data_IF_530125015630
#
_entry.id   IF_530125015630
#
_cell.length_a   1.000
_cell.length_b   1.000
_cell.length_c   1.000
_cell.angle_alpha   90.00
_cell.angle_beta   90.00
_cell.angle_gamma   90.00
#
_symmetry.space_group_name_H-M   'P 1'
#
loop_
_entity.id
_entity.type
_entity.pdbx_description
1 polymer ?
#
# COMPACT_ATOMS: atom_id res chain seq x y z
N UNK A 1 21.79 10.64 -10.85
CA UNK A 1 21.59 10.05 -11.79
C UNK A 1 20.18 11.04 -12.62
N UNK A 2 21.40 11.68 -13.62
CA UNK A 2 20.79 12.84 -14.52
C UNK A 2 19.84 12.11 -15.46
N UNK A 3 18.49 12.16 -15.09
CA UNK A 3 17.56 11.94 -16.33
C UNK A 3 18.04 13.20 -17.46
N UNK A 4 18.57 12.38 -18.35
CA UNK A 4 18.10 13.29 -19.44
C UNK A 4 16.94 14.07 -20.28
N UNK A 5 16.19 14.76 -20.38
CA UNK A 5 14.70 15.36 -20.40
C UNK A 5 14.95 14.69 -22.32
N UNK A 6 14.01 13.94 -22.37
CA UNK A 6 13.36 13.39 -23.49
C UNK A 6 12.79 14.69 -24.06
N UNK A 7 13.53 14.72 -25.58
CA UNK A 7 12.77 16.18 -26.42
C UNK A 7 11.69 15.05 -27.35
N UNK A 8 10.57 15.55 -27.35
CA UNK A 8 9.44 15.23 -28.25
C UNK A 8 9.17 16.29 -29.05
N UNK A 9 9.04 15.87 -30.52
CA UNK A 9 8.67 16.55 -31.41
C UNK A 9 7.11 16.63 -31.71
N UNK A 10 6.72 17.45 -31.53
CA UNK A 10 4.93 17.01 -32.31
C UNK A 10 4.73 17.93 -33.60
N UNK A 11 4.13 17.36 -34.63
CA UNK A 11 3.91 18.11 -35.85
C UNK A 11 2.20 18.06 -35.82
N UNK A 12 1.36 19.58 -36.15
CA UNK A 12 0.47 19.31 -36.89
C UNK A 12 0.43 19.92 -37.89
N UNK A 13 -0.91 19.85 -39.30
CA UNK A 13 -1.02 20.59 -40.42
C UNK A 13 -2.07 21.94 -40.14
N UNK A 14 -1.40 22.66 -40.11
CA UNK A 14 -2.46 23.47 -40.20
C UNK A 14 -2.18 25.03 -41.08
N UNK A 15 -3.21 25.54 -41.28
CA UNK A 15 -3.93 27.23 -42.04
C UNK A 15 -3.74 28.43 -40.93
N UNK A 16 -3.72 27.78 -39.95
CA UNK A 16 -3.80 29.79 -39.33
C UNK A 16 -2.98 28.97 -37.93
N UNK A 17 -1.52 29.29 -38.45
CA UNK A 17 -0.35 29.23 -37.65
C UNK A 17 -0.58 30.03 -35.72
N UNK A 18 -0.76 31.20 -36.10
CA UNK A 18 -0.67 31.96 -35.07
C UNK A 18 -2.62 31.35 -33.91
N UNK A 19 -3.37 30.81 -34.23
CA UNK A 19 -4.61 30.24 -33.45
C UNK A 19 -3.64 28.53 -33.30
N UNK A 20 -2.98 28.33 -33.92
CA UNK A 20 -2.48 27.00 -33.47
C UNK A 20 -1.70 27.13 -32.23
N UNK A 21 -0.93 28.29 -31.98
CA UNK A 21 0.14 28.26 -31.21
C UNK A 21 -0.56 28.44 -30.11
N UNK A 22 -1.86 29.26 -30.28
CA UNK A 22 -2.37 30.06 -28.93
C UNK A 22 -3.40 27.95 -28.25
N UNK A 23 -3.80 27.50 -29.30
CA UNK A 23 -4.57 26.30 -28.55
C UNK A 23 -3.68 25.22 -28.45
N UNK A 24 -2.61 25.37 -28.57
CA UNK A 24 -0.95 24.16 -28.36
C UNK A 24 -0.82 25.08 -26.77
N UNK A 25 -0.71 25.84 -26.85
CA UNK A 25 -0.36 26.48 -25.41
C UNK A 25 -1.51 26.43 -24.44
N UNK A 26 -2.43 26.32 -24.58
CA UNK A 26 -3.80 26.36 -23.24
C UNK A 26 -4.13 24.85 -23.30
N UNK A 27 -3.65 23.88 -24.55
CA UNK A 27 -4.02 22.26 -23.91
C UNK A 27 -2.40 22.17 -23.33
N UNK A 28 -1.51 22.69 -23.61
CA UNK A 28 -0.42 21.93 -23.01
C UNK A 28 -0.26 22.65 -21.15
N UNK A 29 -0.92 23.76 -20.93
CA UNK A 29 -1.73 24.25 -19.61
C UNK A 29 -2.65 23.52 -19.07
N UNK A 30 -3.93 23.12 -19.75
CA UNK A 30 -4.65 22.06 -19.32
C UNK A 30 -3.68 21.06 -18.77
N UNK A 31 -3.06 20.39 -19.49
CA UNK A 31 -2.77 19.05 -19.48
C UNK A 31 -1.40 19.14 -18.14
N UNK A 32 -0.54 20.40 -17.99
CA UNK A 32 0.11 20.36 -16.82
C UNK A 32 -0.91 20.39 -15.56
N UNK A 33 -1.92 21.00 -15.45
CA UNK A 33 -3.06 21.24 -14.30
C UNK A 33 -3.59 20.07 -13.95
N UNK A 34 -4.00 19.37 -14.92
CA UNK A 34 -4.84 17.71 -14.53
C UNK A 34 -3.34 16.60 -14.08
N UNK A 35 -2.44 16.81 -14.59
CA UNK A 35 -0.83 16.04 -14.05
C UNK A 35 -0.97 16.76 -12.67
N UNK A 36 -0.46 17.81 -12.43
CA UNK A 36 -0.64 18.13 -11.14
C UNK A 36 -2.23 17.64 -10.10
N UNK A 37 -3.35 18.08 -10.66
CA UNK A 37 -4.61 17.48 -10.09
C UNK A 37 -4.24 15.57 -9.77
N UNK A 38 -3.93 14.97 -10.68
CA UNK A 38 -3.73 13.63 -10.58
C UNK A 38 -2.63 12.99 -9.37
N UNK A 39 -1.04 13.75 -9.46
CA UNK A 39 -0.40 13.72 -8.46
C UNK A 39 -0.62 13.91 -6.84
N UNK A 40 -1.26 14.94 -6.69
CA UNK A 40 -1.65 14.99 -5.69
C UNK A 40 -3.03 14.33 -4.81
N UNK A 41 -4.09 13.89 -6.09
CA UNK A 41 -4.63 12.86 -5.57
C UNK A 41 -4.11 11.19 -5.60
N UNK A 42 -3.24 10.90 -6.08
CA UNK A 42 -2.61 9.95 -5.42
C UNK A 42 -1.63 9.88 -4.83
N UNK A 43 -1.17 10.71 -4.35
CA UNK A 43 -0.01 11.12 -3.20
C UNK A 43 -1.15 11.18 -1.80
N UNK A 44 -2.29 12.01 -2.05
CA UNK A 44 -3.21 11.61 -0.79
C UNK A 44 -3.73 10.23 -0.43
N UNK A 45 -3.93 9.53 -1.77
CA UNK A 45 -4.70 8.43 -1.58
C UNK A 45 -3.01 7.36 -1.12
N UNK A 46 -2.27 7.13 -1.21
CA UNK A 46 -1.33 6.49 -0.82
C UNK A 46 -0.67 6.95 0.61
N UNK A 47 -1.00 8.30 0.90
CA UNK A 47 -0.85 8.56 2.41
C UNK A 47 -2.03 8.26 3.23
N UNK A 48 -2.77 8.05 3.13
CA UNK A 48 -4.24 7.63 3.64
C UNK A 48 -4.40 5.71 3.98
N UNK A 49 -4.13 5.59 2.62
CA UNK A 49 -3.75 4.14 2.36
C UNK A 49 -2.38 3.43 3.49
N UNK A 50 -1.49 4.28 3.59
CA UNK A 50 -0.11 4.09 4.63
C UNK A 50 -1.36 4.07 5.93
N UNK A 51 -1.87 5.23 6.65
CA UNK A 51 -2.45 5.63 7.77
C UNK A 51 -3.51 4.65 8.22
N UNK A 52 -4.65 4.24 7.18
CA UNK A 52 -5.42 2.71 7.26
C UNK A 52 -4.54 1.73 7.63
N UNK A 53 -3.98 1.40 6.91
CA UNK A 53 -2.58 0.05 6.83
C UNK A 53 -2.17 -0.16 8.21
N UNK A 54 -1.80 0.83 9.26
CA UNK A 54 -1.15 1.15 10.18
C UNK A 54 -2.16 0.93 11.24
N UNK A 55 -3.01 1.97 11.47
CA UNK A 55 -4.23 1.69 12.16
C UNK A 55 -4.67 0.26 12.41
N UNK A 56 -5.60 -0.45 11.14
CA UNK A 56 -5.26 -1.90 10.79
C UNK A 56 -4.55 -2.79 11.16
N UNK A 57 -3.19 -2.41 11.40
CA UNK A 57 -2.05 -3.35 11.64
C UNK A 57 -2.31 -3.60 13.33
N UNK A 58 -2.57 -2.01 13.77
CA UNK A 58 -2.45 -1.81 15.26
C UNK A 58 -3.73 -2.79 15.99
N UNK A 59 -4.90 -2.27 15.65
CA UNK A 59 -6.18 -3.01 16.13
C UNK A 59 -5.88 -4.62 15.73
N UNK A 60 -5.09 -5.07 14.51
CA UNK A 60 -5.35 -6.37 14.43
C UNK A 60 -4.49 -7.34 15.50
N UNK A 61 -3.15 -6.27 16.30
CA UNK A 61 -2.57 -6.65 16.98
C UNK A 61 -2.96 -6.49 18.52
N UNK A 62 -3.73 -5.70 18.90
CA UNK A 62 -4.36 -5.59 19.86
C UNK A 62 -5.76 -6.78 20.00
N UNK A 63 -5.85 -7.08 18.88
CA UNK A 63 -6.87 -8.58 19.28
C UNK A 63 -6.02 -9.81 19.71
N UNK A 64 -5.20 -9.56 18.88
CA UNK A 64 -3.83 -11.16 19.47
C UNK A 64 -3.54 -11.07 20.51
N UNK A 65 -3.19 -9.70 21.19
CA UNK A 65 -2.70 -9.47 22.93
C UNK A 65 -4.09 -9.75 23.58
N UNK A 66 -5.59 -9.48 23.54
CA UNK A 66 -6.73 -9.93 24.29
C UNK A 66 -6.50 -11.56 24.12
N UNK A 67 -6.73 -11.97 22.94
CA UNK A 67 -6.98 -13.42 22.50
C UNK A 67 -6.05 -14.05 23.72
N UNK A 68 -4.62 -13.61 23.55
CA UNK A 68 -3.34 -14.00 24.19
C UNK A 68 -3.97 -13.92 25.63
N UNK A 69 -4.60 -13.43 25.93
CA UNK A 69 -4.69 -12.79 27.65
C UNK A 69 -5.96 -14.26 28.10
N UNK A 70 -7.22 -13.95 27.47
CA UNK A 70 -8.43 -14.78 27.52
C UNK A 70 -7.86 -16.29 27.29
N UNK A 71 -7.00 -16.65 26.74
CA UNK A 71 -6.38 -17.89 26.70
C UNK A 71 -5.60 -18.23 27.69
N UNK A 72 -4.61 -17.47 28.25
CA UNK A 72 -4.03 -18.23 29.42
C UNK A 72 -4.67 -17.65 30.75
N UNK A 73 -5.81 -16.87 31.12
CA UNK A 73 -6.73 -17.30 31.75
C UNK A 73 -7.72 -18.11 31.92
N UNK A 74 -8.09 -18.68 30.49
CA UNK A 74 -8.78 -19.86 30.84
C UNK A 74 -8.23 -21.10 31.30
N UNK A 75 -6.56 -21.16 30.53
CA UNK A 75 -5.51 -21.98 30.97
C UNK A 75 -5.40 -22.43 32.47
N UNK A 76 -5.48 -20.73 33.02
CA UNK A 76 -5.32 -20.85 34.57
C UNK A 76 -6.58 -21.05 35.53
N UNK A 77 -7.70 -20.84 34.93
CA UNK A 77 -8.82 -21.41 35.85
C UNK A 77 -9.02 -22.93 35.37
N UNK A 78 -9.13 -23.37 34.18
CA UNK A 78 -8.60 -25.01 34.50
C UNK A 78 -7.76 -25.89 35.50
N UNK A 79 -6.48 -25.33 35.35
CA UNK A 79 -5.41 -25.39 36.49
C UNK A 79 -5.81 -25.62 37.35
N UNK A 80 -6.48 -24.41 38.15
CA UNK A 80 -7.35 -24.28 39.26
C UNK A 80 -8.28 -25.31 39.61
N UNK A 81 -9.08 -25.40 38.30
CA UNK A 81 -9.99 -26.48 39.25
C UNK A 81 -9.64 -27.73 38.96
N UNK A 82 -8.74 -27.74 38.18
CA UNK A 82 -8.59 -29.39 38.43
C UNK A 82 -6.86 -29.26 39.49
N UNK A 83 -6.76 -28.66 40.01
CA UNK A 83 -5.95 -29.04 41.01
C UNK A 83 -6.61 -28.90 42.47
N UNK A 84 -7.69 -28.15 41.94
CA UNK A 84 -8.48 -27.79 43.69
C UNK A 84 -9.71 -29.40 43.96
N UNK A 85 -9.92 -30.10 42.82
CA UNK A 85 -10.47 -31.50 43.06
C UNK A 85 -9.54 -31.96 43.18
N UNK A 86 -8.06 -32.09 42.88
CA UNK A 86 -6.98 -33.35 43.57
C UNK A 86 -6.84 -32.85 44.95
N UNK A 87 -7.10 -31.51 45.70
CA UNK A 87 -7.00 -30.99 46.62
C UNK A 87 -7.71 -31.60 47.75
N UNK A 88 -9.35 -31.49 46.85
CA UNK A 88 -10.16 -32.45 47.61
C UNK A 88 -10.14 -33.70 48.11
N UNK A 89 -9.46 -34.11 47.35
CA UNK A 89 -9.12 -35.83 47.34
C UNK A 89 -8.09 -36.10 48.54
N UNK A 90 -6.99 -35.58 48.82
CA UNK A 90 -6.08 -35.23 49.12
C UNK A 90 -6.44 -34.99 50.80
N UNK A 91 -8.04 -34.01 51.15
CA UNK A 91 -8.16 -33.68 52.22
C UNK A 91 -9.24 -34.92 52.58
N UNK A 92 -9.87 -35.54 52.04
CA UNK A 92 -10.89 -36.67 51.73
C UNK A 92 -9.92 -38.11 52.63
N UNK A 93 -8.68 -38.21 52.35
CA UNK A 93 -7.96 -39.35 52.57
C UNK A 93 -6.80 -38.46 53.50
N UNK A 94 -7.41 -37.22 54.09
CA UNK A 94 -6.17 -36.76 54.99
C UNK A 94 -4.58 -36.86 54.84
N UNK A 95 -4.23 -36.56 53.95
CA UNK A 95 -3.03 -36.30 53.35
C UNK A 95 -2.12 -35.19 53.20
N UNK A 96 -1.62 -35.20 54.41
CA UNK A 96 -1.21 -33.50 54.98
C UNK A 96 -0.17 -32.94 54.22
N UNK A 97 1.32 -34.23 54.22
CA UNK A 97 2.47 -33.80 52.95
C UNK A 97 2.48 -35.05 52.12
N UNK A 98 3.03 -34.85 51.19
CA UNK A 98 3.10 -36.23 50.65
C UNK A 98 3.87 -37.08 50.77
N UNK A 99 3.52 -38.11 51.51
CA UNK A 99 4.32 -39.30 51.97
C UNK A 99 4.16 -39.97 49.80
N UNK A 100 5.35 -39.69 49.35
CA UNK A 100 6.03 -40.49 48.31
C UNK A 100 6.49 -41.95 48.92
N UNK A 101 5.60 -43.11 48.62
CA UNK A 101 6.08 -44.25 48.71
C UNK A 101 7.49 -44.28 47.80
N UNK A 102 8.32 -44.67 48.95
CA UNK A 102 9.88 -45.04 47.95
C UNK A 102 10.13 -45.57 46.79
N UNK A 103 8.84 -46.44 46.45
CA UNK A 103 8.21 -47.62 45.58
C UNK A 103 8.17 -46.81 44.04
N UNK A 104 7.82 -45.60 43.85
CA UNK A 104 7.70 -44.69 42.85
C UNK A 104 9.00 -44.12 42.27
N UNK A 105 10.08 -44.57 42.29
CA UNK A 105 11.49 -44.67 41.18
C UNK A 105 11.23 -45.25 40.24
N UNK A 106 10.24 -44.84 39.63
CA UNK A 106 9.63 -44.83 38.48
C UNK A 106 11.10 -44.53 37.63
N UNK A 107 11.59 -45.32 37.26
CA UNK A 107 13.20 -45.22 36.26
C UNK A 107 13.00 -44.58 35.20
N UNK A 108 13.16 -43.52 35.05
CA UNK A 108 12.74 -42.04 34.15
C UNK A 108 14.03 -42.13 32.67
N UNK A 109 13.99 -43.78 32.27
CA UNK A 109 14.73 -43.98 31.28
C UNK A 109 14.50 -44.70 29.89
N UNK A 110 13.50 -44.22 29.55
CA UNK A 110 12.67 -44.21 28.31
C UNK A 110 11.99 -43.11 27.54
N UNK A 111 12.98 -42.33 26.37
CA UNK A 111 12.32 -41.25 26.09
C UNK A 111 10.76 -41.86 25.03
N UNK A 112 10.35 -41.61 25.37
CA UNK A 112 8.38 -41.65 24.90
C UNK A 112 8.02 -40.23 24.52
N UNK A 113 8.28 -39.94 23.60
CA UNK A 113 7.19 -38.62 23.18
C UNK A 113 5.64 -39.13 23.09
N UNK A 114 4.46 -39.09 24.17
CA UNK A 114 3.60 -38.61 24.08
C UNK A 114 3.47 -37.42 24.93
N UNK A 115 2.61 -36.62 24.29
CA UNK A 115 1.47 -35.76 25.04
C UNK A 115 0.72 -36.08 25.56
N UNK A 116 0.69 -36.12 26.83
CA UNK A 116 0.13 -37.17 28.08
C UNK A 116 -0.20 -36.50 28.60
N UNK A 117 -1.07 -35.98 29.47
CA UNK A 117 -1.64 -35.05 30.58
C UNK A 117 -1.61 -36.05 31.77
N UNK A 118 -0.68 -36.95 31.58
CA UNK A 118 -0.35 -38.16 32.72
C UNK A 118 0.03 -37.78 34.10
N UNK A 119 0.74 -35.96 34.28
CA UNK A 119 0.82 -35.35 35.15
C UNK A 119 -0.08 -34.67 36.62
N UNK A 120 -1.06 -34.84 35.54
CA UNK A 120 -2.29 -34.61 36.46
C UNK A 120 -3.24 -35.53 37.52
N UNK A 121 -2.99 -37.05 37.05
CA UNK A 121 -4.00 -37.80 37.72
C UNK A 121 -3.66 -38.23 38.86
N UNK A 122 -2.51 -38.20 39.43
CA UNK A 122 -2.08 -38.56 40.73
C UNK A 122 -1.47 -37.00 41.76
N UNK A 123 -1.76 -35.87 41.15
CA UNK A 123 -1.59 -34.94 41.87
C UNK A 123 -1.91 -34.77 43.80
N UNK A 124 -3.22 -35.10 43.84
CA UNK A 124 -3.20 -35.16 44.94
C UNK A 124 -2.60 -36.23 46.16
N UNK A 125 -1.08 -36.92 45.34
CA UNK A 125 -0.54 -37.75 46.14
C UNK A 125 0.58 -36.38 46.70
N UNK A 126 1.02 -35.44 46.44
CA UNK A 126 1.44 -34.38 46.97
C UNK A 126 1.33 -33.83 48.22
N UNK A 127 -0.07 -34.06 48.82
CA UNK A 127 -0.73 -33.41 49.98
C UNK A 127 -1.61 -32.54 49.80
N UNK A 128 -2.39 -32.12 50.96
CA UNK A 128 -3.38 -30.95 50.67
C UNK A 128 -2.42 -29.41 51.09
N UNK A 129 -1.60 -29.48 52.04
CA UNK A 129 -0.86 -28.21 52.06
C UNK A 129 -0.11 -28.16 50.71
N UNK A 130 0.35 -28.35 49.95
CA UNK A 130 1.58 -28.59 48.67
C UNK A 130 0.45 -28.20 47.48
N UNK A 131 -0.40 -28.72 47.41
CA UNK A 131 -1.69 -28.57 46.19
C UNK A 131 -2.13 -26.92 46.62
N UNK A 132 -2.20 -26.74 48.03
CA UNK A 132 -2.86 -24.93 48.34
C UNK A 132 -1.60 -24.12 47.86
N UNK A 133 -1.34 -24.25 48.05
CA UNK A 133 0.46 -23.40 47.90
C UNK A 133 0.48 -23.73 46.50
N UNK A 134 0.40 -24.58 45.82
CA UNK A 134 0.44 -24.42 44.04
C UNK A 134 -0.61 -23.67 43.51
N UNK A 135 -2.07 -24.02 44.18
CA UNK A 135 -3.01 -23.18 43.32
C UNK A 135 -2.58 -21.84 44.48
N UNK A 136 -2.36 -21.20 45.16
CA UNK A 136 -1.82 -19.46 45.46
C UNK A 136 -0.59 -19.41 44.60
N UNK A 137 0.05 -19.96 44.01
CA UNK A 137 1.57 -19.57 43.30
C UNK A 137 0.38 -19.13 41.82
N UNK A 138 -0.67 -20.29 41.29
CA UNK A 138 -1.04 -20.08 39.80
C UNK A 138 -1.96 -18.70 40.02
N UNK A 139 -2.58 -18.49 41.15
CA UNK A 139 -3.37 -17.30 40.86
C UNK A 139 -2.82 -15.95 41.51
N UNK A 140 -1.52 -15.85 41.72
CA UNK A 140 -0.90 -14.87 41.73
C UNK A 140 0.18 -14.61 40.37
N UNK A 141 0.42 -15.46 39.31
CA UNK A 141 0.88 -15.45 38.21
C UNK A 141 -0.02 -13.86 37.84
N UNK A 142 0.71 -12.77 37.42
CA UNK A 142 0.85 -11.86 36.14
C UNK A 142 1.34 -12.34 34.36
N UNK A 143 -0.04 -12.03 34.06
CA UNK A 143 -0.13 -12.38 33.08
C UNK A 143 1.11 -11.67 32.23
N UNK A 144 1.44 -10.81 32.50
CA UNK A 144 2.74 -10.06 31.53
C UNK A 144 3.97 -11.27 31.87
N UNK A 145 4.25 -12.24 32.78
CA UNK A 145 5.42 -12.80 32.97
C UNK A 145 5.30 -14.28 32.49
N UNK A 146 3.95 -14.45 31.83
CA UNK A 146 3.88 -16.08 31.41
C UNK A 146 3.52 -16.12 29.79
N UNK A 147 3.34 -15.09 29.45
CA UNK A 147 2.52 -15.05 27.75
C UNK A 147 4.11 -14.24 27.29
N UNK A 148 4.77 -15.33 26.44
CA UNK A 148 6.07 -15.38 25.72
C UNK A 148 5.66 -13.95 24.97
N UNK A 149 4.80 -14.33 24.17
CA UNK A 149 4.48 -13.22 22.80
C UNK A 149 3.74 -12.33 22.79
N UNK A 150 3.75 -11.78 24.24
CA UNK A 150 3.23 -10.19 24.89
C UNK A 150 3.66 -9.51 24.71
N UNK A 151 5.23 -9.40 25.32
CA UNK A 151 6.03 -8.36 24.94
C UNK A 151 6.28 -8.44 23.16
N UNK A 152 6.78 -9.23 22.78
CA UNK A 152 6.85 -9.03 21.03
C UNK A 152 5.68 -8.13 20.39
N UNK A 153 4.02 -8.73 20.88
CA UNK A 153 2.80 -7.84 20.48
C UNK A 153 3.27 -6.28 20.84
N UNK A 154 3.52 -6.00 22.13
CA UNK A 154 3.92 -4.69 22.51
C UNK A 154 4.79 -3.64 21.62
N UNK A 155 6.02 -4.49 21.63
CA UNK A 155 6.91 -3.62 20.98
C UNK A 155 6.54 -3.49 19.40
N UNK A 156 5.72 -4.79 18.64
CA UNK A 156 5.34 -4.50 17.33
C UNK A 156 4.11 -3.20 17.23
N UNK A 157 3.44 -3.10 18.23
CA UNK A 157 2.40 -1.93 18.44
C UNK A 157 3.52 -0.48 18.66
N UNK A 158 4.21 -0.27 19.45
CA UNK A 158 5.37 0.26 19.90
C UNK A 158 5.67 1.20 18.48
N UNK A 159 5.89 0.20 18.19
CA UNK A 159 6.88 0.13 16.53
C UNK A 159 5.92 1.25 15.57
N UNK A 160 4.93 0.64 15.45
CA UNK A 160 3.95 1.25 14.66
C UNK A 160 3.45 2.57 14.94
N UNK A 161 3.10 2.55 16.41
CA UNK A 161 2.76 4.11 16.32
C UNK A 161 3.56 4.95 16.89
N UNK A 162 4.89 4.41 16.34
CA UNK A 162 6.29 5.55 16.35
C UNK A 162 6.56 5.72 14.80
N UNK A 163 5.76 5.12 13.86
CA UNK A 163 6.03 4.67 12.66
C UNK A 163 6.01 6.65 12.32
N UNK A 164 6.33 7.02 11.31
CA UNK A 164 6.85 8.37 11.17
C UNK A 164 6.22 8.56 9.24
N UNK A 165 6.35 7.33 8.71
CA UNK A 165 6.25 7.55 7.38
C UNK A 165 4.98 8.39 6.40
N UNK A 166 4.05 7.83 7.12
CA UNK A 166 3.25 9.20 6.61
C UNK A 166 3.30 10.52 7.10
N UNK A 167 3.97 11.09 7.78
CA UNK A 167 4.43 12.10 8.17
C UNK A 167 5.32 12.59 7.43
N UNK A 168 6.10 11.82 6.79
CA UNK A 168 7.56 11.56 6.27
C UNK A 168 6.87 12.39 4.76
N UNK A 169 5.82 11.36 4.22
CA UNK A 169 4.98 11.46 2.70
C UNK A 169 4.67 12.65 2.57
N UNK A 170 4.07 13.31 3.85
CA UNK A 170 2.65 14.99 4.03
C UNK A 170 4.53 15.91 3.67
N UNK A 171 5.51 15.59 4.68
CA UNK A 171 6.65 16.57 4.36
C UNK A 171 7.71 16.66 3.72
N UNK A 172 7.46 15.10 2.76
CA UNK A 172 8.04 15.34 1.34
C UNK A 172 7.11 16.06 0.18
N UNK A 173 5.79 15.96 0.26
CA UNK A 173 4.94 16.86 -1.01
C UNK A 173 4.89 17.97 -0.48
N UNK A 174 4.83 18.72 0.75
CA UNK A 174 4.88 20.03 0.90
C UNK A 174 6.25 20.74 0.74
N UNK A 175 7.52 19.89 0.45
CA UNK A 175 8.43 20.29 0.09
C UNK A 175 8.45 19.88 -1.45
N UNK A 176 8.55 19.24 -1.89
CA UNK A 176 7.87 19.41 -3.94
C UNK A 176 7.34 20.36 -4.18
N UNK A 177 7.39 20.95 -5.45
CA UNK A 177 6.45 22.04 -6.02
C UNK A 177 5.31 21.29 -6.56
N UNK A 178 5.33 20.33 -6.45
CA UNK A 178 4.07 19.61 -6.83
C UNK A 178 3.21 20.19 -5.73
N UNK A 179 2.13 20.45 -6.33
CA UNK A 179 1.18 21.41 -5.88
C UNK A 179 0.97 22.71 -5.52
N UNK A 180 2.13 23.70 -6.04
CA UNK A 180 2.51 25.32 -6.64
C UNK A 180 1.96 25.31 -7.76
N UNK A 181 1.59 26.48 -8.24
CA UNK A 181 1.82 27.29 -9.52
C UNK A 181 2.97 26.99 -10.16
N UNK A 182 3.74 26.92 -9.80
CA UNK A 182 5.08 26.98 -10.12
C UNK A 182 5.49 25.29 -10.50
N UNK A 183 4.95 24.36 -10.80
CA UNK A 183 5.19 23.04 -10.71
C UNK A 183 4.59 22.59 -12.37
N UNK A 184 5.58 22.91 -13.06
CA UNK A 184 5.35 22.05 -14.76
C UNK A 184 5.66 20.77 -14.52
N UNK A 185 4.89 19.99 -15.17
CA UNK A 185 5.27 18.77 -15.67
C UNK A 185 6.17 18.50 -16.36
N UNK A 186 5.32 19.46 -17.90
CA UNK A 186 6.62 19.72 -19.16
C UNK A 186 6.60 21.15 -18.99
N UNK A 187 8.14 21.00 -19.22
CA UNK A 187 8.36 22.75 -19.79
C UNK A 187 8.39 22.95 -21.49
N UNK A 188 7.98 23.67 -21.74
CA UNK A 188 7.45 23.97 -23.61
C UNK A 188 8.03 25.20 -23.65
N UNK A 189 8.78 25.35 -25.15
CA UNK A 189 9.15 26.64 -25.25
C UNK A 189 8.45 26.66 -26.75
N UNK A 190 7.30 27.78 -26.83
CA UNK A 190 6.66 27.89 -28.38
C UNK A 190 7.48 29.06 -29.16
N UNK A 191 8.60 29.22 -28.74
CA UNK A 191 9.85 30.25 -29.56
C UNK A 191 10.41 29.23 -30.64
N UNK A 192 10.60 27.98 -30.48
CA UNK A 192 10.80 26.81 -31.27
C UNK A 192 9.71 26.71 -32.29
N UNK A 193 8.70 27.20 -32.38
CA UNK A 193 7.78 26.32 -33.32
C UNK A 193 8.02 27.13 -35.11
N UNK A 194 8.73 25.90 -35.62
CA UNK A 194 9.02 25.71 -37.47
C UNK A 194 7.66 25.80 -37.83
N UNK A 195 7.31 26.63 -38.62
CA UNK A 195 6.27 26.42 -39.64
C UNK A 195 6.47 26.12 -40.76
N UNK A 196 6.61 25.13 -41.56
CA UNK A 196 6.94 24.47 -42.64
C UNK A 196 5.57 24.79 -43.38
N UNK A 197 5.66 25.66 -44.53
CA UNK A 197 5.01 26.09 -45.56
C UNK A 197 4.88 24.79 -46.41
N UNK A 198 3.75 24.25 -46.69
CA UNK A 198 3.83 22.66 -47.43
C UNK A 198 2.88 23.30 -48.63
N UNK A 199 2.66 24.46 -48.63
CA UNK A 199 1.72 24.80 -50.14
C UNK A 199 2.87 24.46 -51.11
N UNK A 200 2.07 23.78 -51.98
CA UNK A 200 3.38 23.35 -53.14
C UNK A 200 2.47 24.54 -54.22
N UNK A 201 2.90 25.79 -53.70
CA UNK A 201 2.62 27.07 -54.84
C UNK A 201 3.22 26.84 -56.23
N UNK A 202 4.15 25.83 -56.49
CA UNK A 202 4.69 25.90 -57.63
C UNK A 202 3.77 24.75 -58.60
N UNK A 203 2.84 23.96 -58.27
CA UNK A 203 1.93 22.91 -58.70
C UNK A 203 0.86 23.84 -58.57
N UNK A 204 0.40 24.94 -57.88
CA UNK A 204 -0.87 25.55 -58.03
C UNK A 204 -0.75 26.44 -59.29
N UNK A 205 0.68 26.97 -59.59
CA UNK A 205 0.94 27.67 -60.57
C UNK A 205 1.18 26.85 -62.00
N UNK A 206 2.04 25.87 -61.79
CA UNK A 206 1.59 24.90 -62.96
C UNK A 206 0.56 25.24 -63.39
N UNK A 207 -0.60 24.21 -62.54
CA UNK A 207 -1.98 24.05 -63.00
C UNK A 207 -3.19 25.24 -63.18
N UNK A 208 -2.66 26.80 -62.99
CA UNK A 208 -3.07 27.48 -63.20
C UNK A 208 -2.66 28.09 -64.74
N UNK A 209 -1.68 27.84 -65.26
CA UNK A 209 -0.43 27.94 -66.70
C UNK A 209 -1.41 27.08 -67.50
N UNK A 210 -1.81 25.47 -67.31
CA UNK A 210 -2.40 24.90 -67.71
C UNK A 210 -3.25 25.01 -68.07
N UNK A 211 -4.33 25.18 -67.24
CA UNK A 211 -5.76 25.56 -67.23
C UNK A 211 -6.05 27.02 -68.01
N UNK A 212 -4.93 28.66 -67.90
CA UNK A 212 -5.58 29.16 -68.39
C UNK A 212 -4.87 29.50 -70.11
N UNK A 213 -3.88 28.39 -69.57
CA UNK A 213 -3.75 28.25 -71.74
C UNK A 213 -4.84 27.24 -72.56
N UNK A 214 -5.46 26.18 -72.09
CA UNK A 214 -6.20 25.26 -72.73
C UNK A 214 -7.39 26.18 -72.65
N UNK A 215 -7.49 26.86 -71.90
CA UNK A 215 -8.66 28.21 -71.97
C UNK A 215 -8.71 28.88 -73.01
N UNK A 216 -7.50 30.03 -73.00
CA UNK A 216 -6.92 30.19 -74.38
C UNK A 216 -7.29 29.76 -75.81
N UNK A 217 -6.43 28.45 -75.99
CA UNK A 217 -7.13 27.94 -76.93
C UNK A 217 -7.96 28.02 -77.17
N UNK A 218 -9.48 27.51 -76.48
CA UNK A 218 -10.30 27.43 -76.58
C UNK A 218 -11.00 28.56 -76.90
N UNK A 219 -10.99 29.50 -76.94
CA UNK A 219 -11.31 30.89 -76.97
C UNK A 219 -10.83 30.98 -78.70
N UNK A 220 -9.66 30.82 -79.09
CA UNK A 220 -8.98 30.96 -80.44
C UNK A 220 -9.33 30.54 -81.26
N UNK A 221 -9.99 28.86 -80.98
CA UNK A 221 -9.97 27.84 -81.90
C UNK A 221 -12.11 28.27 -82.09
N UNK A 222 -12.57 28.70 -81.07
CA UNK A 222 -14.38 29.41 -81.39
C UNK A 222 -14.37 30.65 -82.08
N UNK A 223 -13.83 31.42 -81.52
CA UNK A 223 -13.38 32.57 -82.44
C UNK A 223 -13.15 32.48 -84.37
N UNK A 224 -12.43 31.43 -85.00
CA UNK A 224 -11.41 31.13 -85.54
C UNK A 224 -12.83 30.35 -86.08
N UNK A 225 -13.48 29.73 -86.21
CA UNK A 225 -14.75 29.12 -86.39
C UNK A 225 -16.21 30.33 -86.81
N UNK A 226 -16.32 31.43 -86.04
CA UNK A 226 -17.08 31.86 -86.35
C UNK A 226 -16.91 33.08 -87.11
N UNK A 227 -15.34 33.21 -87.42
CA UNK A 227 -14.91 34.63 -88.32
C UNK A 227 -14.79 33.79 -89.86
N UNK A 228 -14.78 31.97 -89.81
CA UNK A 228 -15.25 31.57 -91.50
C UNK A 228 -16.62 31.25 -91.74
N UNK A 229 -17.35 31.92 -90.97
CA UNK A 229 -18.83 31.96 -91.44
C UNK A 229 -19.41 32.86 -92.52
N UNK A 230 -18.50 34.23 -92.00
CA UNK A 230 -18.66 35.19 -92.94
C UNK A 230 -17.77 35.42 -94.04
#
# INVERSE_FOLDING_TARGET
ASVTPTQSRLSFPTQAPGQLTQTVADALELANQNVNQQLELNLSRHSDKLAVNNTTAIEALDLERQQAIILFKARQDEQIVLLTEQLQIARTIDLDVGSFPSYFNVETNKQHNTNSSSGTKAAYLKGHVVLEKEIELIQSRKVEDFIPDLARIEFLQAELLKNKEVKRVEMMLAKTPIGTDQFAAAVYNLDTLVYKNNTKTSLILALSIVLGGMLGIFVLLIRNVLIKQD
#
